data_IF_292549896059
#
_entry.id   IF_292549896059
#
_cell.length_a   1.000
_cell.length_b   1.000
_cell.length_c   1.000
_cell.angle_alpha   90.00
_cell.angle_beta   90.00
_cell.angle_gamma   90.00
#
_symmetry.space_group_name_H-M   'P 1'
#
loop_
_entity.id
_entity.type
_entity.pdbx_description
1 polymer ?
#
# COMPACT_ATOMS: atom_id res chain seq x y z
N UNK A 1 4.64 -48.71 -26.02
CA UNK A 1 4.74 -47.40 -25.54
C UNK A 1 5.56 -46.87 -24.36
N UNK A 2 6.56 -45.89 -24.70
CA UNK A 2 7.50 -45.38 -23.37
C UNK A 2 7.13 -44.68 -22.85
N UNK A 3 6.83 -45.04 -21.46
CA UNK A 3 6.53 -44.36 -20.10
C UNK A 3 7.01 -43.43 -20.02
N UNK A 4 6.24 -42.04 -19.22
CA UNK A 4 6.93 -40.78 -19.76
C UNK A 4 7.44 -40.46 -18.15
N UNK A 5 9.00 -40.06 -18.01
CA UNK A 5 9.24 -39.61 -16.93
C UNK A 5 8.96 -38.71 -15.94
N UNK A 6 9.05 -39.36 -14.54
CA UNK A 6 8.15 -38.20 -13.43
C UNK A 6 8.96 -36.85 -13.54
N UNK A 7 8.21 -36.05 -13.45
CA UNK A 7 8.86 -34.48 -13.19
C UNK A 7 9.33 -34.17 -11.72
N UNK A 8 10.58 -34.38 -11.30
CA UNK A 8 11.00 -33.82 -10.23
C UNK A 8 10.39 -32.68 -10.05
N UNK A 9 9.55 -32.67 -8.63
CA UNK A 9 9.41 -30.98 -8.39
C UNK A 9 10.48 -30.19 -7.73
N UNK A 10 10.55 -29.37 -8.75
CA UNK A 10 11.62 -27.86 -8.12
C UNK A 10 11.40 -27.81 -6.92
N UNK A 11 11.68 -28.12 -5.42
CA UNK A 11 11.97 -27.61 -4.72
C UNK A 11 12.73 -25.87 -4.39
N UNK A 12 12.20 -25.27 -5.55
CA UNK A 12 13.07 -23.68 -5.73
C UNK A 12 12.07 -23.08 -5.08
N UNK A 13 12.24 -22.98 -3.50
CA UNK A 13 11.39 -21.93 -2.70
C UNK A 13 12.12 -20.80 -3.23
N UNK A 14 11.01 -19.76 -3.73
CA UNK A 14 11.33 -18.30 -3.94
C UNK A 14 11.55 -17.99 -2.70
N UNK A 15 12.62 -17.81 -2.36
CA UNK A 15 12.76 -17.04 -1.31
C UNK A 15 12.64 -15.55 -1.45
N UNK A 16 10.71 -15.03 -1.27
CA UNK A 16 11.18 -13.71 -1.66
C UNK A 16 11.47 -12.98 -0.06
N UNK A 17 12.80 -12.50 -0.30
CA UNK A 17 13.77 -11.88 0.66
C UNK A 17 12.71 -11.10 1.04
N UNK A 18 12.35 -10.85 2.49
CA UNK A 18 11.51 -10.28 3.16
C UNK A 18 12.23 -8.86 3.14
N UNK A 19 11.56 -7.79 2.29
CA UNK A 19 12.01 -6.43 2.49
C UNK A 19 12.30 -5.98 3.98
N UNK A 20 13.76 -5.51 4.36
CA UNK A 20 13.57 -5.53 5.78
C UNK A 20 13.57 -4.44 6.17
N UNK A 21 12.60 -3.49 5.95
CA UNK A 21 12.01 -2.20 5.85
C UNK A 21 12.00 -2.23 7.53
N UNK A 22 12.73 -1.26 8.21
CA UNK A 22 13.50 -0.39 9.32
C UNK A 22 11.85 0.37 9.79
N UNK A 23 11.11 -0.56 10.20
CA UNK A 23 10.05 0.71 10.82
C UNK A 23 9.82 1.13 11.85
N UNK A 24 10.02 2.32 11.36
CA UNK A 24 10.12 3.69 12.54
C UNK A 24 9.25 4.05 13.25
N UNK A 25 9.31 4.22 14.53
CA UNK A 25 8.29 4.77 15.29
C UNK A 25 7.39 6.06 14.56
N UNK A 26 7.86 6.50 13.57
CA UNK A 26 7.14 7.96 12.98
C UNK A 26 6.44 7.30 12.19
N UNK A 27 6.50 5.76 11.55
CA UNK A 27 5.29 4.96 10.90
C UNK A 27 3.98 4.80 11.74
N UNK A 28 5.00 4.21 12.84
CA UNK A 28 3.61 3.95 13.85
C UNK A 28 2.80 5.00 13.79
N UNK A 29 3.18 6.36 14.67
CA UNK A 29 2.32 7.59 15.02
C UNK A 29 1.83 8.09 14.02
N UNK A 30 2.22 8.42 12.59
CA UNK A 30 1.35 8.56 11.43
C UNK A 30 0.08 7.64 11.07
N UNK A 31 0.74 5.93 11.41
CA UNK A 31 -0.63 5.21 10.78
C UNK A 31 -1.66 5.40 11.65
N UNK A 32 -1.35 5.11 13.72
CA UNK A 32 -2.14 5.11 14.70
C UNK A 32 -3.16 7.22 14.82
N UNK A 33 -2.35 7.65 14.19
CA UNK A 33 -2.69 9.27 14.29
C UNK A 33 -3.85 9.45 12.93
N UNK A 34 -3.35 8.56 11.72
CA UNK A 34 -4.55 9.25 10.65
C UNK A 34 -4.96 7.64 10.69
N UNK A 35 -5.01 6.74 11.19
CA UNK A 35 -6.04 5.87 10.77
C UNK A 35 -6.76 5.01 11.93
N UNK A 36 -6.21 5.16 13.20
CA UNK A 36 -6.53 4.69 14.37
C UNK A 36 -5.42 3.21 14.43
N UNK A 37 -4.92 2.88 13.78
CA UNK A 37 -4.06 1.78 13.78
C UNK A 37 -2.82 1.43 13.44
N UNK A 38 -2.24 0.84 14.32
CA UNK A 38 -1.00 0.34 14.26
C UNK A 38 -0.24 -0.13 13.10
N UNK A 39 1.01 -0.23 12.83
CA UNK A 39 1.71 -1.00 11.66
C UNK A 39 1.83 -2.05 11.12
N UNK A 40 2.19 -3.28 13.04
CA UNK A 40 1.63 -4.18 13.00
C UNK A 40 0.40 -4.70 12.72
N UNK A 41 -0.46 -4.31 12.71
CA UNK A 41 -1.90 -4.94 12.31
C UNK A 41 -2.48 -4.19 10.62
N UNK A 42 -1.38 -3.30 10.32
CA UNK A 42 -1.54 -2.86 8.96
C UNK A 42 -0.58 -3.90 7.94
N UNK A 43 0.25 -4.60 8.35
CA UNK A 43 1.27 -5.42 7.76
C UNK A 43 0.87 -6.80 7.62
N UNK A 44 0.03 -7.45 8.93
CA UNK A 44 -0.40 -8.66 9.01
C UNK A 44 -2.35 -8.79 8.74
N UNK A 45 -2.72 -7.95 9.03
CA UNK A 45 -4.24 -7.92 8.39
C UNK A 45 -4.47 -7.20 7.20
N UNK A 46 -4.76 -8.33 6.12
CA UNK A 46 -5.02 -7.67 4.54
C UNK A 46 -6.16 -6.84 4.56
N UNK A 47 -7.13 -6.97 5.53
CA UNK A 47 -8.56 -6.09 5.45
C UNK A 47 -8.29 -4.94 5.78
N UNK A 48 -7.40 -4.91 6.77
CA UNK A 48 -7.14 -3.21 7.29
C UNK A 48 -6.11 -2.53 6.16
N UNK A 49 -5.11 -3.57 6.02
CA UNK A 49 -4.77 -2.47 4.86
C UNK A 49 -5.68 -2.18 3.44
N UNK A 50 -6.21 -3.07 3.29
CA UNK A 50 -7.10 -2.35 2.29
C UNK A 50 -7.88 -0.79 2.62
N UNK A 51 -8.66 -1.13 3.93
CA UNK A 51 -9.28 0.07 4.73
C UNK A 51 -8.44 1.48 4.34
N UNK A 52 -7.09 1.19 4.53
CA UNK A 52 -6.00 2.42 4.68
C UNK A 52 -6.11 2.60 3.26
N UNK A 53 -5.54 2.30 2.28
CA UNK A 53 -5.23 2.18 1.07
C UNK A 53 -6.72 2.30 0.49
N UNK A 54 -7.74 2.43 0.59
CA UNK A 54 -9.13 2.85 -0.18
C UNK A 54 -8.83 4.44 0.48
N UNK A 55 -8.58 4.61 1.59
CA UNK A 55 -9.16 5.86 2.06
C UNK A 55 -8.06 6.95 1.30
N UNK A 56 -6.43 6.12 1.32
CA UNK A 56 -5.64 7.10 0.62
C UNK A 56 -5.67 7.52 -0.56
N UNK A 57 -6.61 6.64 -1.32
CA UNK A 57 -6.98 7.30 -2.24
C UNK A 57 -7.99 8.14 -3.18
N UNK A 58 -9.24 8.26 -1.82
CA UNK A 58 -10.03 9.11 -1.83
C UNK A 58 -9.53 10.18 -1.41
N UNK A 59 -8.77 10.57 0.02
CA UNK A 59 -7.81 11.79 0.18
C UNK A 59 -7.12 12.49 -0.92
N UNK A 60 -6.71 11.58 -1.52
CA UNK A 60 -5.67 12.15 -2.97
C UNK A 60 -6.36 13.01 -3.87
N UNK A 61 -7.52 11.94 -4.40
CA UNK A 61 -8.87 12.65 -5.84
C UNK A 61 -9.22 13.89 -4.88
N UNK A 62 -9.54 14.08 -3.40
CA UNK A 62 -9.88 15.54 -3.22
C UNK A 62 -9.22 16.57 -2.93
N UNK A 63 -7.84 15.68 -2.59
CA UNK A 63 -6.90 16.94 -2.91
C UNK A 63 -6.15 17.18 -4.59
N UNK A 64 -6.19 16.38 -5.64
CA UNK A 64 -6.24 16.83 -6.66
C UNK A 64 -7.41 17.83 -7.73
N UNK A 65 -8.83 17.49 -6.84
CA UNK A 65 -9.80 18.34 -7.21
C UNK A 65 -9.68 19.92 -6.52
N UNK A 66 -9.28 20.06 -4.73
CA UNK A 66 -8.96 21.13 -4.39
C UNK A 66 -7.80 21.99 -5.26
N UNK A 67 -6.64 21.48 -5.88
CA UNK A 67 -5.62 21.96 -6.55
C UNK A 67 -5.79 22.09 -7.80
N UNK A 68 -6.83 21.53 -8.40
CA UNK A 68 -7.60 22.06 -9.58
C UNK A 68 -8.48 23.12 -10.07
N UNK A 69 -8.87 23.57 -8.80
CA UNK A 69 -9.87 24.60 -8.05
C UNK A 69 -9.22 25.61 -7.71
N UNK A 70 -7.96 25.69 -7.08
CA UNK A 70 -6.89 26.62 -6.73
C UNK A 70 -6.13 27.21 -7.98
N UNK A 71 -6.16 26.06 -9.00
CA UNK A 71 -5.38 26.86 -10.29
C UNK A 71 -6.40 26.99 -10.76
N UNK A 72 -7.62 27.05 -10.91
CA UNK A 72 -8.48 27.45 -11.83
C UNK A 72 -9.36 28.87 -10.98
N UNK A 73 -9.13 29.27 -10.00
CA UNK A 73 -9.10 30.50 -9.37
C UNK A 73 -8.37 31.96 -9.37
N UNK A 74 -7.35 31.62 -9.62
CA UNK A 74 -6.04 32.35 -9.70
C UNK A 74 -6.02 32.97 -11.50
N UNK A 75 -6.52 32.01 -12.49
CA UNK A 75 -6.37 32.06 -13.87
C UNK A 75 -7.71 32.96 -14.34
N UNK A 76 -8.95 32.77 -13.49
CA UNK A 76 -10.17 33.81 -13.55
C UNK A 76 -10.37 35.24 -12.82
N UNK A 77 -9.09 35.83 -12.33
CA UNK A 77 -8.80 37.32 -11.53
C UNK A 77 -7.73 38.12 -12.42
N UNK A 78 -7.24 37.93 -13.63
CA UNK A 78 -7.43 38.91 -14.84
C UNK A 78 -7.83 39.59 -15.76
#
# INVERSE_FOLDING_TARGET
>A
MPEKPAMKKRKEWFFITPLKIQYTNEMEKALHGAHGIGYETYRHDCGKRIEVEKRREEEYVESKIVAENIGGVLSSGT
#
